data_IF_394816124972
#
_entry.id   IF_394816124972
#
_cell.length_a   1.000
_cell.length_b   1.000
_cell.length_c   1.000
_cell.angle_alpha   90.00
_cell.angle_beta   90.00
_cell.angle_gamma   90.00
#
_symmetry.space_group_name_H-M   'P 1'
#
loop_
_entity.id
_entity.type
_entity.pdbx_description
1 polymer ?
#
# COMPACT_ATOMS: atom_id res chain seq x y z
N UNK A 1 -27.04 -20.38 11.10
CA UNK A 1 -26.65 -18.92 11.12
C UNK A 1 -25.87 -18.50 9.45
N UNK A 2 -26.74 -18.42 8.56
CA UNK A 2 -26.00 -17.81 7.33
C UNK A 2 -26.10 -16.04 7.32
N UNK A 3 -25.03 -15.95 7.97
CA UNK A 3 -24.87 -14.18 7.46
C UNK A 3 -25.27 -14.18 5.80
N UNK A 4 -26.52 -13.28 5.49
CA UNK A 4 -26.22 -13.34 3.77
C UNK A 4 -25.31 -12.75 3.24
N UNK A 5 -26.06 -11.72 2.13
CA UNK A 5 -25.03 -10.91 0.69
C UNK A 5 -24.10 -10.18 1.23
N UNK A 6 -24.34 -9.80 3.13
CA UNK A 6 -23.21 -9.05 3.88
C UNK A 6 -22.40 -9.31 4.41
N UNK A 7 -21.90 -10.72 4.06
CA UNK A 7 -20.62 -11.63 4.47
C UNK A 7 -19.29 -10.66 3.69
N UNK A 8 -18.90 -10.37 4.82
CA UNK A 8 -16.91 -9.63 4.23
C UNK A 8 -16.50 -10.82 3.99
N UNK A 9 -15.86 -9.96 2.30
CA UNK A 9 -14.62 -10.89 1.78
C UNK A 9 -14.01 -11.48 2.39
N UNK A 10 -13.13 -12.57 1.56
CA UNK A 10 -12.35 -13.35 2.77
C UNK A 10 -10.84 -12.50 2.80
N UNK A 11 -10.59 -11.94 3.68
CA UNK A 11 -9.20 -11.48 4.28
C UNK A 11 -8.16 -11.99 2.77
N UNK A 12 -7.54 -11.40 2.16
CA UNK A 12 -6.27 -11.64 1.29
C UNK A 12 -5.42 -12.77 1.86
N UNK A 13 -4.54 -13.57 1.54
CA UNK A 13 -3.53 -14.25 2.14
C UNK A 13 -2.31 -13.44 2.53
N UNK A 14 -2.22 -12.38 1.98
CA UNK A 14 -0.96 -11.77 2.57
C UNK A 14 -1.40 -10.93 3.46
N UNK A 15 -2.40 -10.19 3.72
CA UNK A 15 -3.26 -10.16 4.41
C UNK A 15 -3.54 -10.39 5.77
N UNK A 16 -3.90 -12.13 5.35
CA UNK A 16 -3.68 -12.98 6.69
C UNK A 16 -2.59 -13.17 7.15
N UNK A 17 -1.63 -13.09 6.61
CA UNK A 17 -0.12 -13.39 7.16
C UNK A 17 0.58 -12.29 7.84
N UNK A 18 0.19 -11.13 7.54
CA UNK A 18 0.25 -9.72 8.40
C UNK A 18 -0.25 -9.84 9.49
N UNK A 19 -2.16 -10.51 9.31
CA UNK A 19 -3.27 -10.52 10.66
C UNK A 19 -2.31 -11.35 11.96
N UNK A 20 -1.55 -12.62 11.75
CA UNK A 20 -0.95 -13.69 11.94
C UNK A 20 0.48 -13.27 13.10
N UNK A 21 1.09 -11.99 12.39
CA UNK A 21 1.85 -11.49 13.21
C UNK A 21 2.04 -10.14 14.03
N UNK A 22 0.70 -9.69 13.37
CA UNK A 22 -0.44 -8.91 14.31
C UNK A 22 -0.22 -9.54 15.54
N UNK A 23 -0.84 -10.77 15.52
CA UNK A 23 -1.93 -11.57 17.11
C UNK A 23 -0.68 -12.05 17.88
N UNK A 24 0.26 -12.47 17.15
CA UNK A 24 1.32 -13.27 17.75
C UNK A 24 2.34 -12.39 18.46
N UNK A 25 2.58 -12.69 20.16
CA UNK A 25 3.98 -11.71 20.57
C UNK A 25 4.76 -12.64 20.41
N UNK A 26 5.14 -13.22 19.33
CA UNK A 26 6.77 -13.51 18.96
C UNK A 26 7.27 -12.99 17.96
N UNK A 27 6.54 -12.31 16.91
CA UNK A 27 6.69 -11.20 16.06
C UNK A 27 7.08 -9.85 17.06
N UNK A 28 7.83 -9.27 16.55
CA UNK A 28 8.55 -8.26 16.77
C UNK A 28 7.61 -7.20 16.17
N UNK A 29 7.58 -5.68 16.73
CA UNK A 29 6.70 -4.53 16.10
C UNK A 29 7.51 -4.23 14.19
N UNK A 30 9.05 -4.28 14.31
CA UNK A 30 10.19 -4.53 13.22
C UNK A 30 9.03 -5.48 12.44
N UNK A 31 8.75 -7.21 12.77
CA UNK A 31 8.15 -8.14 11.78
C UNK A 31 6.61 -7.85 11.27
N UNK A 32 5.88 -7.12 12.15
CA UNK A 32 4.56 -6.72 11.66
C UNK A 32 4.75 -5.54 10.89
N UNK A 33 5.91 -5.05 10.60
CA UNK A 33 6.03 -3.79 9.52
C UNK A 33 6.92 -4.50 8.49
N UNK A 34 7.72 -5.58 7.98
CA UNK A 34 7.83 -6.08 7.72
C UNK A 34 7.06 -6.69 6.33
N UNK A 35 6.05 -7.39 7.13
CA UNK A 35 4.37 -8.02 6.55
C UNK A 35 4.00 -6.80 5.65
N UNK A 36 3.74 -5.41 6.16
CA UNK A 36 3.02 -4.42 4.87
C UNK A 36 3.59 -4.71 4.02
N UNK A 37 4.59 -4.80 3.38
CA UNK A 37 5.69 -4.82 2.19
C UNK A 37 5.06 -5.68 1.13
N UNK A 38 4.87 -6.87 1.60
CA UNK A 38 4.59 -8.12 0.74
C UNK A 38 3.05 -7.99 0.95
N UNK A 39 2.22 -7.33 1.47
CA UNK A 39 0.79 -7.06 1.88
C UNK A 39 0.55 -6.01 0.34
N UNK A 40 0.91 -5.05 1.03
CA UNK A 40 0.63 -4.08 -0.09
C UNK A 40 1.11 -4.27 -1.53
N UNK A 41 2.48 -4.76 -1.91
CA UNK A 41 2.92 -5.01 -3.14
C UNK A 41 2.18 -6.09 -3.82
N UNK A 42 0.99 -7.00 -2.97
CA UNK A 42 0.19 -7.91 -4.06
C UNK A 42 -1.22 -6.84 -3.97
N UNK A 43 -1.35 -5.75 -3.16
CA UNK A 43 -2.78 -5.27 -4.07
C UNK A 43 -2.01 -4.77 -4.68
N UNK A 44 -1.16 -4.17 -4.53
CA UNK A 44 -0.59 -3.03 -6.07
C UNK A 44 -0.50 -4.15 -7.31
N UNK A 45 0.06 -5.09 -7.27
CA UNK A 45 0.20 -5.75 -8.11
C UNK A 45 -1.71 -6.19 -8.85
N UNK A 46 -2.44 -6.19 -7.94
CA UNK A 46 -3.32 -6.98 -8.27
C UNK A 46 -4.20 -5.71 -8.95
N UNK A 47 -3.88 -4.44 -8.40
CA UNK A 47 -5.17 -3.75 -8.46
C UNK A 47 -4.27 -2.48 -9.11
N UNK A 48 -3.15 -2.33 -9.73
CA UNK A 48 -2.55 -1.48 -10.47
C UNK A 48 -2.01 -1.97 -11.68
N UNK A 49 -2.17 -1.79 -12.76
CA UNK A 49 -1.87 -2.27 -14.04
C UNK A 49 -0.42 -2.20 -14.63
N UNK A 50 0.56 -2.35 -14.73
CA UNK A 50 1.76 -2.09 -15.29
C UNK A 50 2.17 -1.04 -16.31
N UNK A 51 1.01 -0.56 -17.03
CA UNK A 51 1.16 0.72 -17.86
C UNK A 51 0.83 1.86 -17.26
N UNK A 52 0.16 2.04 -15.91
CA UNK A 52 -0.16 3.10 -15.52
C UNK A 52 0.41 4.12 -14.57
N UNK A 53 1.46 3.42 -14.13
CA UNK A 53 3.25 4.28 -13.62
C UNK A 53 3.68 4.61 -14.67
N UNK A 54 4.06 3.77 -15.82
CA UNK A 54 4.37 4.28 -17.05
C UNK A 54 3.77 6.02 -17.82
N UNK A 55 2.53 5.78 -18.02
CA UNK A 55 1.51 6.82 -18.28
C UNK A 55 1.51 7.93 -17.09
N UNK A 56 1.12 7.71 -16.21
CA UNK A 56 1.35 8.55 -15.12
C UNK A 56 2.79 9.57 -15.38
N UNK A 57 3.87 8.93 -15.25
CA UNK A 57 5.42 9.40 -15.73
C UNK A 57 5.63 10.37 -17.22
N UNK A 58 4.70 9.39 -17.68
CA UNK A 58 4.78 10.68 -19.21
C UNK A 58 3.73 11.62 -19.31
N UNK A 59 2.86 11.85 -18.56
CA UNK A 59 2.32 12.86 -18.79
C UNK A 59 3.04 14.36 -17.20
N UNK A 60 3.19 13.62 -16.19
CA UNK A 60 4.23 14.37 -15.22
C UNK A 60 5.47 14.79 -16.01
N UNK A 61 6.20 14.07 -17.03
CA UNK A 61 7.54 14.02 -17.33
C UNK A 61 7.42 15.52 -18.65
N UNK A 62 5.99 15.65 -18.82
CA UNK A 62 6.62 16.50 -20.41
C UNK A 62 6.08 15.73 -21.51
N UNK A 63 5.37 15.70 -22.62
CA UNK A 63 5.68 14.89 -23.59
C UNK A 63 6.53 15.14 -24.32
N UNK A 64 7.80 14.12 -24.63
CA UNK A 64 8.65 14.39 -26.01
C UNK A 64 8.93 15.54 -26.60
N UNK A 65 9.70 16.58 -26.42
CA UNK A 65 10.42 17.39 -27.03
C UNK A 65 9.44 18.38 -27.65
N UNK A 66 8.27 18.52 -26.94
CA UNK A 66 7.26 19.90 -28.01
C UNK A 66 6.69 20.55 -26.75
N UNK A 67 6.34 19.69 -26.04
CA UNK A 67 5.40 20.53 -24.14
C UNK A 67 6.47 20.55 -23.17
N UNK A 68 7.14 21.22 -23.79
CA UNK A 68 8.38 21.54 -21.92
C UNK A 68 7.60 22.43 -20.51
N UNK A 69 6.58 23.04 -21.51
CA UNK A 69 5.57 23.93 -20.46
C UNK A 69 4.53 23.82 -20.46
N UNK A 70 4.40 21.84 -20.45
CA UNK A 70 2.76 22.01 -19.62
C UNK A 70 2.35 22.47 -18.61
N UNK A 71 1.55 23.56 -18.59
CA UNK A 71 0.91 24.27 -17.21
C UNK A 71 0.16 23.21 -16.76
N UNK A 72 0.18 23.22 -14.95
CA UNK A 72 -0.16 22.55 -13.98
C UNK A 72 -1.47 22.20 -14.59
N UNK A 73 -2.12 23.01 -14.88
CA UNK A 73 -3.88 23.23 -15.56
C UNK A 73 -3.94 21.86 -16.89
N UNK A 74 -2.75 21.74 -17.57
CA UNK A 74 -3.06 20.77 -18.85
C UNK A 74 -2.50 19.26 -17.61
N UNK A 75 -1.76 19.35 -16.84
CA UNK A 75 -1.44 18.37 -16.20
C UNK A 75 -2.33 17.45 -15.49
N UNK A 76 -2.97 18.54 -15.03
CA UNK A 76 -4.31 18.10 -13.90
C UNK A 76 -5.39 17.65 -14.64
N UNK A 77 -5.45 17.96 -15.95
CA UNK A 77 -6.41 17.70 -17.02
C UNK A 77 -6.15 16.64 -17.44
N UNK A 78 -5.21 16.06 -18.00
CA UNK A 78 -4.65 14.95 -18.27
C UNK A 78 -4.10 13.73 -17.04
N UNK A 79 -4.68 14.03 -16.24
CA UNK A 79 -4.51 13.67 -14.87
C UNK A 79 -5.81 12.77 -14.88
N UNK A 80 -7.15 13.76 -15.05
CA UNK A 80 -8.41 13.49 -14.64
C UNK A 80 -8.97 12.61 -16.16
N UNK A 81 -8.04 12.52 -17.21
CA UNK A 81 -8.46 11.90 -18.59
C UNK A 81 -8.09 10.50 -18.25
N UNK A 82 -7.15 10.00 -18.01
CA UNK A 82 -6.92 8.59 -17.43
C UNK A 82 -7.75 8.28 -16.58
N UNK A 83 -8.35 8.49 -15.73
CA UNK A 83 -9.45 8.02 -14.78
C UNK A 83 -10.25 6.95 -15.32
N UNK A 84 -10.67 7.41 -16.51
CA UNK A 84 -11.55 5.91 -17.15
C UNK A 84 -10.85 4.93 -17.67
N UNK A 85 -9.83 4.95 -17.68
CA UNK A 85 -8.80 3.48 -17.21
C UNK A 85 -8.65 2.80 -15.51
N UNK A 86 -9.08 3.38 -14.66
CA UNK A 86 -9.37 2.95 -13.37
C UNK A 86 -10.57 2.07 -13.04
N UNK A 87 -11.53 1.77 -14.16
CA UNK A 87 -12.72 1.48 -14.02
C UNK A 87 -12.80 -0.28 -13.18
N UNK A 88 -13.03 -0.38 -12.15
CA UNK A 88 -12.51 -1.74 -11.38
C UNK A 88 -11.60 -1.70 -10.76
N UNK A 89 -10.60 -0.80 -10.53
CA UNK A 89 -9.37 -0.93 -9.92
C UNK A 89 -9.06 0.00 -8.94
N UNK A 90 -9.78 -0.09 -7.84
CA UNK A 90 -9.86 0.92 -6.69
C UNK A 90 -8.62 1.51 -6.39
N UNK A 91 -7.36 0.77 -6.03
CA UNK A 91 -6.05 1.02 -5.99
C UNK A 91 -5.50 2.00 -6.56
N UNK A 92 -5.67 1.54 -7.98
CA UNK A 92 -5.16 2.35 -9.48
C UNK A 92 -5.76 3.82 -9.33
N UNK A 93 -7.28 4.28 -8.92
CA UNK A 93 -7.96 5.31 -9.05
C UNK A 93 -7.16 5.93 -8.28
N UNK A 94 -7.24 5.40 -6.38
CA UNK A 94 -5.95 6.34 -5.68
C UNK A 94 -5.04 6.78 -6.23
N UNK A 95 -4.08 6.38 -6.41
CA UNK A 95 -2.46 6.43 -7.21
C UNK A 95 -2.92 7.72 -8.43
N UNK A 96 -3.62 7.63 -9.41
CA UNK A 96 -4.37 8.83 -9.81
C UNK A 96 -4.99 10.01 -9.41
N UNK A 97 -5.66 9.93 -8.29
CA UNK A 97 -6.44 10.85 -7.83
C UNK A 97 -5.40 11.79 -6.55
N UNK A 98 -4.31 10.87 -6.01
CA UNK A 98 -3.71 10.89 -4.65
C UNK A 98 -2.37 11.84 -5.78
N UNK A 99 -1.73 11.55 -7.04
CA UNK A 99 -0.71 11.76 -7.68
C UNK A 99 -1.04 13.21 -8.24
N UNK A 100 -2.56 13.32 -8.38
CA UNK A 100 -3.44 15.06 -8.81
C UNK A 100 -3.49 15.54 -7.55
N UNK A 101 -3.46 15.30 -6.61
CA UNK A 101 -3.01 16.28 -4.89
C UNK A 101 -1.75 16.26 -4.91
N UNK A 102 -0.37 15.40 -5.20
CA UNK A 102 0.98 15.70 -5.28
C UNK A 102 1.31 17.05 -5.86
N UNK A 103 0.52 17.27 -7.16
CA UNK A 103 1.13 18.23 -8.51
C UNK A 103 0.18 19.08 -7.82
N UNK A 104 -0.65 19.55 -6.71
CA UNK A 104 -1.16 20.39 -6.10
C UNK A 104 -0.88 21.13 -4.88
N UNK A 105 -0.05 19.87 -4.58
CA UNK A 105 1.47 20.51 -3.46
C UNK A 105 2.62 21.05 -4.09
N UNK A 106 2.62 21.12 -5.26
CA UNK A 106 3.61 21.44 -6.05
C UNK A 106 5.19 20.67 -6.41
N UNK A 107 4.55 19.22 -5.70
CA UNK A 107 5.37 18.37 -6.27
C UNK A 107 5.53 18.21 -7.94
N UNK A 108 6.49 17.63 -8.96
CA UNK A 108 6.16 17.77 -10.07
C UNK A 108 7.22 16.69 -10.39
N UNK A 109 6.85 16.15 -11.96
CA UNK A 109 7.93 14.91 -12.26
C UNK A 109 7.74 13.43 -11.78
N UNK A 110 8.84 12.76 -11.45
CA UNK A 110 9.11 11.51 -10.84
C UNK A 110 8.51 11.61 -9.37
N UNK A 111 8.82 12.66 -8.68
CA UNK A 111 8.47 13.10 -7.33
C UNK A 111 6.74 12.97 -6.82
N UNK A 112 6.42 13.60 -7.86
CA UNK A 112 4.66 13.97 -7.45
C UNK A 112 4.49 12.50 -8.07
N UNK A 113 4.74 11.28 -8.92
CA UNK A 113 4.42 10.33 -8.97
C UNK A 113 4.73 9.11 -7.29
N UNK A 114 5.78 9.42 -7.14
CA UNK A 114 6.15 8.63 -5.91
C UNK A 114 5.50 9.12 -4.79
N UNK A 115 5.05 10.64 -4.74
CA UNK A 115 4.37 11.18 -3.39
C UNK A 115 3.01 10.39 -3.64
N UNK A 116 2.12 10.60 -4.66
CA UNK A 116 0.86 10.21 -5.35
C UNK A 116 0.77 9.13 -4.96
N UNK A 117 1.88 7.77 -5.37
CA UNK A 117 1.49 6.68 -4.78
C UNK A 117 1.58 6.14 -3.36
N UNK A 118 2.61 6.66 -2.78
CA UNK A 118 3.12 6.83 -1.20
C UNK A 118 1.67 7.38 -0.19
N UNK A 119 1.00 7.81 -0.80
CA UNK A 119 -0.45 8.60 -0.21
C UNK A 119 -1.53 7.34 -0.57
N UNK A 120 -1.38 6.90 -1.61
CA UNK A 120 -2.47 5.79 -2.36
C UNK A 120 -2.09 4.45 -1.53
N UNK A 121 -0.51 3.91 -0.88
CA UNK A 121 -0.33 2.92 -0.80
C UNK A 121 -0.68 3.27 1.15
N UNK A 122 -0.66 4.09 1.32
CA UNK A 122 -0.53 4.88 2.74
C UNK A 122 -2.19 4.54 3.24
N UNK A 123 -3.29 4.84 2.32
CA UNK A 123 -4.78 4.94 2.62
C UNK A 123 -4.89 3.65 2.24
N UNK A 124 -4.49 2.93 1.72
CA UNK A 124 -4.33 1.32 1.26
C UNK A 124 -4.35 0.59 2.55
N UNK A 125 -3.45 0.65 3.42
CA UNK A 125 -3.09 -0.02 4.17
C UNK A 125 -3.81 0.43 5.49
N UNK A 126 -4.01 1.77 5.59
CA UNK A 126 -5.54 1.85 6.42
C UNK A 126 -6.81 0.79 6.70
N UNK A 127 -7.02 1.08 5.33
CA UNK A 127 -8.24 -0.04 5.01
C UNK A 127 -7.89 -1.44 5.33
N UNK A 128 -6.67 -2.00 4.86
CA UNK A 128 -6.26 -2.77 5.03
C UNK A 128 -6.15 -3.52 6.40
N UNK A 129 -5.55 -2.34 7.62
CA UNK A 129 -5.45 -2.91 8.70
C UNK A 129 -7.28 -2.81 9.10
N UNK A 130 -7.95 -2.18 8.81
CA UNK A 130 -9.32 -2.10 9.14
C UNK A 130 -9.85 -3.57 8.51
N UNK A 131 -9.88 -4.43 8.05
CA UNK A 131 -10.66 -5.47 7.55
C UNK A 131 -9.77 -6.50 8.33
N UNK A 132 -8.65 -6.28 8.39
CA UNK A 132 -8.13 -7.03 9.84
C UNK A 132 -8.59 -7.19 10.78
N UNK A 133 -8.70 -5.96 11.32
CA UNK A 133 -10.03 -5.52 12.46
C UNK A 133 -10.94 -6.50 13.00
N UNK A 134 -12.47 -6.47 11.46
CA UNK A 134 -13.55 -6.66 11.11
C UNK A 134 -12.93 -7.97 11.14
N UNK A 135 -12.32 -8.85 10.45
CA UNK A 135 -11.91 -10.43 10.93
C UNK A 135 -11.60 -10.73 11.79
N UNK A 136 -11.08 -10.24 13.20
CA UNK A 136 -10.78 -10.72 14.48
C UNK A 136 -12.11 -10.27 15.30
N UNK A 137 -12.76 -9.63 15.06
CA UNK A 137 -14.30 -9.31 15.67
C UNK A 137 -15.20 -10.23 15.47
N UNK A 138 -15.15 -10.92 13.85
CA UNK A 138 -15.83 -11.88 14.16
C UNK A 138 -15.64 -12.71 13.96
N UNK A 139 -14.14 -13.26 14.47
CA UNK A 139 -13.75 -14.86 14.22
C UNK A 139 -13.92 -15.19 15.97
N UNK A 140 -13.05 -13.58 16.99
CA UNK A 140 -12.88 -13.71 17.95
C UNK A 140 -13.18 -13.07 19.29
N UNK A 141 -13.01 -12.00 19.86
CA UNK A 141 -13.12 -11.47 20.67
C UNK A 141 -12.40 -9.68 20.56
N UNK A 142 -13.25 -8.92 21.29
CA UNK A 142 -13.18 -7.15 21.40
C UNK A 142 -11.24 -7.07 21.79
N UNK A 143 -11.06 -8.10 22.27
CA UNK A 143 -9.87 -7.73 23.34
C UNK A 143 -8.93 -8.02 21.97
N UNK A 144 -8.81 -9.51 21.68
CA UNK A 144 -7.97 -9.33 20.66
C UNK A 144 -7.76 -8.65 19.15
N UNK A 145 -8.97 -8.34 19.04
CA UNK A 145 -9.35 -7.50 17.51
C UNK A 145 -8.36 -5.97 17.94
N UNK A 146 -8.52 -5.62 19.34
CA UNK A 146 -7.98 -4.26 19.42
C UNK A 146 -6.52 -4.69 19.81
N UNK A 147 -5.80 -5.45 20.06
CA UNK A 147 -4.47 -5.86 20.44
C UNK A 147 -4.06 -5.64 18.67
N UNK A 148 -4.60 -6.44 18.07
CA UNK A 148 -4.08 -6.62 16.41
C UNK A 148 -4.09 -5.39 15.86
N UNK A 149 -5.36 -4.35 16.23
CA UNK A 149 -5.36 -3.03 15.28
C UNK A 149 -4.34 -2.41 16.31
N UNK A 150 -3.71 -2.27 17.22
CA UNK A 150 -2.49 -1.46 18.06
C UNK A 150 -1.46 -1.80 17.14
N UNK A 151 -1.21 -3.12 17.00
CA UNK A 151 0.40 -3.59 16.40
C UNK A 151 0.27 -2.95 14.96
N UNK A 152 -0.85 -3.58 13.80
CA UNK A 152 -0.87 -2.61 13.03
C UNK A 152 -0.90 -1.03 12.74
N UNK A 153 -1.31 -0.74 13.59
CA UNK A 153 -0.98 0.83 13.69
C UNK A 153 -0.04 1.57 13.97
N UNK A 154 0.87 0.89 15.01
CA UNK A 154 2.32 0.97 15.28
C UNK A 154 2.95 0.71 13.96
N UNK A 155 3.09 -0.28 13.36
CA UNK A 155 3.50 -0.93 12.31
C UNK A 155 3.21 -0.03 11.10
N UNK A 156 2.16 0.37 11.14
CA UNK A 156 1.53 1.79 10.05
C UNK A 156 2.39 2.92 10.15
N UNK A 157 2.58 3.47 11.15
CA UNK A 157 3.27 5.12 12.25
C UNK A 157 5.21 4.43 10.98
N UNK A 158 5.61 3.87 11.94
CA UNK A 158 6.96 3.30 11.09
C UNK A 158 7.08 2.81 9.82
N UNK A 159 6.42 2.32 8.67
CA UNK A 159 6.38 2.51 7.68
C UNK A 159 6.86 3.15 6.60
N UNK A 160 7.99 2.55 5.40
CA UNK A 160 8.30 3.70 4.28
C UNK A 160 7.73 3.29 3.03
N UNK A 161 6.33 3.77 3.37
CA UNK A 161 5.74 4.29 2.14
C UNK A 161 5.99 4.80 1.17
N UNK A 162 7.31 5.46 1.15
CA UNK A 162 8.24 6.23 0.14
C UNK A 162 8.68 5.63 -0.76
N UNK A 163 9.67 4.56 0.17
CA UNK A 163 10.35 3.54 -0.40
C UNK A 163 9.85 2.27 -1.01
N UNK A 164 8.81 1.93 -0.56
CA UNK A 164 7.66 1.11 -1.04
C UNK A 164 7.11 1.57 -2.55
N UNK A 165 7.00 2.93 -2.29
CA UNK A 165 5.81 3.45 -3.61
C UNK A 165 7.40 3.82 -4.69
N UNK A 166 8.41 3.90 -4.63
CA UNK A 166 10.05 3.91 -5.55
C UNK A 166 10.14 2.68 -5.82
N UNK A 167 9.83 1.38 -5.03
CA UNK A 167 10.24 0.27 -5.27
C UNK A 167 9.23 -0.14 -6.71
N UNK A 168 7.42 0.09 -6.82
CA UNK A 168 6.59 -0.45 -7.30
C UNK A 168 6.36 0.75 -8.60
N UNK A 169 6.39 1.87 -8.63
CA UNK A 169 6.57 2.85 -9.63
C UNK A 169 7.68 2.91 -10.57
N UNK A 170 9.20 2.32 -10.27
CA UNK A 170 10.27 2.27 -10.92
C UNK A 170 10.60 0.72 -10.60
N UNK A 171 10.49 -0.07 -10.69
CA UNK A 171 10.90 -1.43 -10.46
C UNK A 171 12.65 -1.23 -11.05
N UNK A 172 13.47 -1.04 -9.69
CA UNK A 172 14.62 -1.69 -10.27
C UNK A 172 14.94 -3.25 -10.46
N UNK A 173 15.48 -3.62 -11.32
CA UNK A 173 15.73 -5.01 -11.49
C UNK A 173 16.45 -5.84 -10.05
N UNK A 174 16.78 -4.89 -8.71
CA UNK A 174 17.32 -5.75 -8.02
C UNK A 174 16.53 -6.08 -7.02
N UNK A 175 16.15 -7.92 -6.40
CA UNK A 175 15.66 -8.44 -5.71
C UNK A 175 14.86 -7.81 -4.97
N UNK A 176 13.43 -7.65 -4.24
CA UNK A 176 12.39 -7.76 -3.42
C UNK A 176 13.31 -8.47 -2.23
N UNK A 177 13.11 -7.71 -1.02
CA UNK A 177 13.44 -8.43 0.20
C UNK A 177 12.46 -9.47 0.66
N UNK A 178 13.07 -10.71 0.98
CA UNK A 178 12.74 -11.49 1.44
C UNK A 178 11.59 -11.34 2.78
N UNK A 179 10.70 -12.15 3.51
CA UNK A 179 9.74 -12.02 4.25
C UNK A 179 10.72 -12.58 5.17
N UNK A 180 10.01 -11.98 6.39
CA UNK A 180 11.36 -11.95 7.76
C UNK A 180 10.71 -13.29 8.23
N UNK A 181 12.22 -13.76 8.31
CA UNK A 181 12.40 -15.53 8.84
C UNK A 181 11.96 -15.59 10.43
N UNK A 182 11.15 -16.60 10.74
CA UNK A 182 10.47 -16.84 11.88
C UNK A 182 11.83 -16.54 13.00
N UNK A 183 11.75 -16.48 13.51
CA UNK A 183 12.91 -16.36 15.30
C UNK A 183 11.95 -18.05 15.68
N UNK A 184 12.86 -18.98 15.15
CA UNK A 184 12.57 -20.28 15.85
C UNK A 184 13.65 -21.31 16.94
N UNK A 185 14.61 -20.15 17.23
CA UNK A 185 15.53 -20.38 17.61
C UNK A 185 14.89 -20.23 19.06
N UNK A 186 15.16 -21.73 19.96
CA UNK A 186 15.18 -21.50 21.59
C UNK A 186 16.28 -21.15 22.85
N UNK A 187 17.39 -20.56 21.86
CA UNK A 187 18.88 -20.14 21.99
C UNK A 187 18.50 -18.46 22.26
N UNK A 188 17.51 -17.95 21.93
CA UNK A 188 18.34 -16.32 21.82
C UNK A 188 17.47 -15.68 23.00
N UNK A 189 18.19 -16.05 24.21
CA UNK A 189 17.98 -14.85 25.64
C UNK A 189 18.17 -13.88 25.41
N UNK A 190 17.11 -12.88 26.12
CA UNK A 190 17.76 -11.28 26.12
C UNK A 190 19.16 -11.11 26.71
N UNK A 191 19.89 -10.22 25.37
CA UNK A 191 21.23 -9.94 26.16
C UNK A 191 21.18 -8.89 27.13
N UNK A 192 21.83 -9.33 28.12
CA UNK A 192 22.02 -7.97 29.45
C UNK A 192 22.66 -6.50 29.05
#
# INVERSE_FOLDING_TARGET
MSDGPHRSLPLPPRWKDLAKFADKPVYTANDVCAGLTPALGADWKKEVRPEIPKLLSGILGGSSQGDLFASPAQILEALDNIRVHAAGYGLQLAVIDWTKQAVREGFSGQEALVQGSAYALEARCASGNRQVEEHYLRDTNNKRASHVRERLEEARRGFDFAGLARSVVAPQTTALHKAPAKQSGLDDGPQL
#
